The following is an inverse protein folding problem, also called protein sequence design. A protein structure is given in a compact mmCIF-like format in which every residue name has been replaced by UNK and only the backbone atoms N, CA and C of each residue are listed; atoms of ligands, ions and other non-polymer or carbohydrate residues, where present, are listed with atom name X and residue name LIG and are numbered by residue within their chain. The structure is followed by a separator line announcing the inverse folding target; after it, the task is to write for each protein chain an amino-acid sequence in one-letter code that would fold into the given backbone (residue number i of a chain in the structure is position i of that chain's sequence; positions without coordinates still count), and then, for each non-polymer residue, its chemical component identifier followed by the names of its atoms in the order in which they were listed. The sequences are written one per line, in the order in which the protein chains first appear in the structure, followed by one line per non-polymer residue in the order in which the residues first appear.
data_IF_302258585188
#
_entry.id   IF_302258585188
#
_cell.length_a   1.000
_cell.length_b   1.000
_cell.length_c   1.000
_cell.angle_alpha   90.00
_cell.angle_beta   90.00
_cell.angle_gamma   90.00
#
_symmetry.space_group_name_H-M   'P 1'
#
loop_
_entity.id
_entity.type
_entity.pdbx_description
1 polymer ?
#
# COMPACT_ATOMS: atom_id res chain seq x y z
N UNK A 1 14.65 -15.61 -19.39
CA UNK A 1 14.85 -14.84 -17.76
C UNK A 1 14.74 -15.77 -16.72
N UNK A 2 15.58 -15.83 -15.78
CA UNK A 2 15.15 -16.79 -14.02
C UNK A 2 14.49 -16.44 -13.59
N UNK A 3 13.64 -16.89 -13.29
CA UNK A 3 12.77 -16.79 -12.31
C UNK A 3 13.79 -16.74 -10.64
N UNK A 4 13.35 -15.96 -9.73
CA UNK A 4 14.22 -16.04 -8.23
C UNK A 4 12.90 -15.76 -7.37
N UNK A 5 12.66 -16.96 -6.17
CA UNK A 5 11.44 -16.74 -5.38
C UNK A 5 11.77 -15.79 -4.20
N UNK A 6 10.94 -14.68 -4.24
CA UNK A 6 11.39 -13.67 -3.38
C UNK A 6 10.80 -14.26 -1.49
N UNK A 7 11.54 -14.14 -0.47
CA UNK A 7 11.36 -14.66 0.72
C UNK A 7 10.97 -13.63 1.31
N UNK A 8 12.58 -12.52 0.98
CA UNK A 8 12.26 -11.67 2.07
C UNK A 8 12.81 -10.36 1.12
N UNK A 9 11.23 -9.55 0.55
CA UNK A 9 11.43 -8.05 0.22
C UNK A 9 10.07 -7.39 0.38
N UNK A 10 10.78 -6.36 1.40
CA UNK A 10 10.13 -5.03 2.05
C UNK A 10 10.14 -4.16 1.26
N UNK A 11 9.36 -3.00 1.23
CA UNK A 11 8.44 -2.63 0.26
C UNK A 11 7.55 -1.48 0.30
N UNK A 12 6.95 -0.75 -0.69
CA UNK A 12 5.35 -0.31 -0.31
C UNK A 12 4.58 -0.58 -2.05
N UNK A 13 3.58 -0.63 -1.78
CA UNK A 13 2.32 -0.94 -2.14
C UNK A 13 1.67 0.13 -2.81
N UNK A 14 2.09 0.59 -4.23
CA UNK A 14 1.73 2.02 -4.58
C UNK A 14 0.85 1.59 -6.08
N UNK A 15 0.00 2.87 -5.94
CA UNK A 15 -1.05 2.85 -6.89
C UNK A 15 -0.79 4.52 -7.82
N UNK A 16 -0.65 4.19 -8.74
CA UNK A 16 -0.65 5.24 -9.86
C UNK A 16 -1.68 6.17 -10.43
N UNK A 17 -1.12 6.93 -11.08
CA UNK A 17 -2.04 8.04 -11.65
C UNK A 17 -2.97 7.37 -12.59
N UNK A 18 -2.86 6.61 -13.50
CA UNK A 18 -3.93 6.01 -14.04
C UNK A 18 -4.49 4.64 -13.75
N UNK A 19 -4.58 4.56 -12.02
CA UNK A 19 -4.97 3.50 -11.15
C UNK A 19 -4.29 2.16 -10.92
N UNK A 20 -3.35 1.76 -11.67
CA UNK A 20 -1.98 0.89 -11.99
C UNK A 20 -1.32 0.36 -10.31
N UNK A 21 -1.62 -0.86 -10.22
CA UNK A 21 -0.75 -0.78 -8.67
C UNK A 21 0.58 -1.70 -9.15
N UNK A 22 1.91 -1.10 -8.30
CA UNK A 22 2.94 -1.37 -8.53
C UNK A 22 4.01 -1.51 -6.95
N UNK A 23 4.35 -2.23 -6.84
CA UNK A 23 5.29 -2.57 -5.89
C UNK A 23 7.18 -1.55 -5.74
N UNK A 24 6.67 -0.81 -5.07
CA UNK A 24 8.05 -0.27 -4.71
C UNK A 24 9.47 -0.74 -3.75
N UNK A 25 10.69 -0.52 -4.13
CA UNK A 25 11.60 -0.75 -3.19
C UNK A 25 12.23 0.25 -3.27
N UNK A 26 13.29 0.55 -2.18
CA UNK A 26 14.27 1.67 -1.70
C UNK A 26 15.54 0.83 -2.04
N UNK A 27 16.09 0.64 -2.53
CA UNK A 27 17.81 0.31 -3.21
C UNK A 27 18.65 0.66 -1.85
N UNK A 28 19.67 0.33 -1.62
CA UNK A 28 20.77 0.95 -0.76
C UNK A 28 21.35 2.00 -1.02
N UNK A 29 21.97 2.51 -2.51
CA UNK A 29 21.98 3.76 -3.10
C UNK A 29 20.73 4.69 -3.01
N UNK A 30 19.89 4.19 -2.47
CA UNK A 30 18.53 5.67 -2.18
C UNK A 30 18.02 5.46 -3.31
N UNK A 31 18.06 5.00 -4.40
CA UNK A 31 17.51 4.47 -5.50
C UNK A 31 15.90 3.92 -5.25
N UNK A 32 14.84 4.20 -6.31
CA UNK A 32 13.47 3.41 -6.11
C UNK A 32 13.79 2.54 -7.53
N UNK A 33 13.31 1.59 -6.91
CA UNK A 33 12.95 0.20 -7.57
C UNK A 33 11.66 -0.22 -8.03
N UNK A 34 10.36 -0.23 -8.92
CA UNK A 34 9.27 -0.41 -9.28
C UNK A 34 9.10 -1.89 -9.81
N UNK A 35 7.93 -2.47 -9.50
CA UNK A 35 8.01 -3.83 -9.79
C UNK A 35 6.59 -3.91 -10.20
N UNK A 36 6.21 -4.36 -11.58
CA UNK A 36 5.18 -4.39 -12.11
C UNK A 36 4.61 -5.52 -11.37
N UNK A 37 3.13 -5.50 -10.76
CA UNK A 37 2.42 -6.60 -9.93
C UNK A 37 1.61 -7.45 -11.44
N UNK A 38 2.37 -8.81 -11.45
CA UNK A 38 1.45 -10.08 -12.70
C UNK A 38 1.43 -10.84 -12.10
N UNK A 39 0.75 -10.87 -10.61
CA UNK A 39 0.12 -12.44 -9.99
C UNK A 39 -1.13 -11.75 -9.78
N UNK A 40 -2.13 -12.37 -9.80
CA UNK A 40 -3.39 -12.26 -9.47
C UNK A 40 -3.82 -12.04 -8.46
N UNK A 41 -3.49 -12.49 -7.34
CA UNK A 41 -3.50 -13.04 -6.10
C UNK A 41 -2.74 -12.89 -5.61
N UNK A 42 -1.96 -11.81 -5.35
CA UNK A 42 -0.44 -11.72 -4.09
C UNK A 42 -1.06 -11.27 -2.72
N UNK A 43 -0.56 -12.31 -1.59
CA UNK A 43 -1.05 -12.14 -0.53
C UNK A 43 0.37 -11.31 0.21
N UNK A 44 -0.18 -10.07 0.87
CA UNK A 44 0.30 -9.21 1.74
C UNK A 44 0.10 -8.96 2.90
N UNK A 45 0.97 -8.75 3.85
CA UNK A 45 0.82 -8.08 5.01
C UNK A 45 1.21 -6.32 5.26
N UNK A 46 0.52 -5.96 5.89
CA UNK A 46 0.08 -4.09 6.23
C UNK A 46 0.58 -3.65 7.08
N UNK A 47 2.03 -3.25 7.42
CA UNK A 47 2.76 -3.07 8.58
C UNK A 47 2.87 -1.86 8.82
N UNK A 48 1.87 -0.84 8.37
CA UNK A 48 2.16 0.60 8.28
C UNK A 48 1.10 0.95 9.49
N UNK A 49 1.67 1.75 10.70
CA UNK A 49 1.18 2.38 11.34
C UNK A 49 0.08 3.29 10.98
N UNK A 50 0.25 3.84 9.47
CA UNK A 50 -0.96 5.19 9.31
C UNK A 50 -1.77 4.14 8.31
N UNK A 51 -1.98 3.02 8.57
CA UNK A 51 -2.63 2.30 7.76
C UNK A 51 -4.55 2.03 8.89
N UNK A 52 -5.52 2.89 8.12
CA UNK A 52 -6.43 2.46 9.06
C UNK A 52 -8.12 2.36 8.11
N UNK A 53 -8.90 1.36 8.08
CA UNK A 53 -9.53 0.29 7.19
C UNK A 53 -11.11 1.77 7.95
N UNK A 54 -11.42 1.74 6.56
CA UNK A 54 -12.71 2.74 6.68
C UNK A 54 -13.71 1.73 5.90
N UNK A 55 -15.10 1.90 7.10
CA UNK A 55 -16.17 1.45 6.27
C UNK A 55 -17.07 2.51 5.35
N UNK A 56 -18.03 2.92 4.24
CA UNK A 56 -18.51 3.33 3.69
C UNK A 56 -19.34 3.52 3.11
N UNK A 57 -20.65 3.39 2.70
CA UNK A 57 -21.98 3.09 2.05
C UNK A 57 -21.75 1.25 1.47
N UNK A 58 -21.26 0.70 2.42
CA UNK A 58 -21.41 -0.87 2.11
C UNK A 58 -19.76 -1.36 1.51
N UNK A 59 -18.95 -0.24 1.13
CA UNK A 59 -17.94 -0.38 1.07
C UNK A 59 -16.52 -0.17 1.52
N UNK A 60 -15.77 -1.42 1.85
CA UNK A 60 -14.35 -0.93 2.96
C UNK A 60 -13.13 -0.74 2.00
N UNK A 61 -12.34 0.42 2.69
CA UNK A 61 -11.36 1.50 1.83
C UNK A 61 -10.19 1.30 3.19
N UNK A 62 -8.79 1.16 2.74
CA UNK A 62 -7.66 1.55 3.67
C UNK A 62 -6.97 2.83 3.24
N UNK A 63 -6.87 3.63 4.48
CA UNK A 63 -6.58 5.07 3.70
C UNK A 63 -5.55 5.19 4.91
N UNK A 64 -5.23 6.36 5.09
CA UNK A 64 -4.33 7.05 6.19
C UNK A 64 -4.89 6.89 7.28
N UNK A 65 -4.35 6.81 8.96
CA UNK A 65 -5.12 7.33 9.61
C UNK A 65 -5.86 8.88 10.18
N UNK A 66 -6.74 8.72 11.02
CA UNK A 66 -7.99 10.32 11.15
C UNK A 66 -7.34 10.98 11.49
N UNK A 67 -6.58 11.40 12.33
CA UNK A 67 -5.34 12.41 12.58
C UNK A 67 -4.24 12.91 10.96
N UNK A 68 -3.99 12.29 10.39
CA UNK A 68 -3.31 12.33 9.19
C UNK A 68 -4.31 12.97 8.42
N UNK A 69 -5.49 12.73 8.41
CA UNK A 69 -6.57 13.26 7.64
C UNK A 69 -7.19 14.40 8.11
N UNK A 70 -6.43 14.85 9.34
CA UNK A 70 -7.04 16.03 9.74
C UNK A 70 -8.66 15.69 10.06
N UNK A 71 -9.00 14.61 10.45
CA UNK A 71 -10.40 14.22 11.24
C UNK A 71 -10.15 13.63 12.75
N UNK A 72 -10.87 14.66 13.17
CA UNK A 72 -10.74 14.92 14.83
C UNK A 72 -12.47 13.96 15.12
N UNK A 73 -12.17 13.31 16.37
CA UNK A 73 -13.24 12.98 17.19
C UNK A 73 -14.71 13.65 16.99
N UNK A 74 -14.77 14.48 16.67
CA UNK A 74 -16.01 15.43 16.77
C UNK A 74 -16.99 15.48 15.35
N UNK A 75 -17.35 14.53 14.72
CA UNK A 75 -17.67 15.33 13.03
C UNK A 75 -18.68 14.14 13.01
N UNK A 76 -19.01 13.64 13.73
CA UNK A 76 -20.09 13.01 14.31
C UNK A 76 -21.49 13.06 14.53
N UNK A 77 -22.06 14.05 13.48
CA UNK A 77 -23.48 14.56 13.93
C UNK A 77 -24.35 14.35 12.90
#
# INVERSE_FOLDING_TARGET
MKPEKITKLKGILCKSFDGRFFFRVRDANGSFRDYTIAHSDLTIEIQDEEAFIYEKNGEYYIDHSPATLGLSESDDD
#
